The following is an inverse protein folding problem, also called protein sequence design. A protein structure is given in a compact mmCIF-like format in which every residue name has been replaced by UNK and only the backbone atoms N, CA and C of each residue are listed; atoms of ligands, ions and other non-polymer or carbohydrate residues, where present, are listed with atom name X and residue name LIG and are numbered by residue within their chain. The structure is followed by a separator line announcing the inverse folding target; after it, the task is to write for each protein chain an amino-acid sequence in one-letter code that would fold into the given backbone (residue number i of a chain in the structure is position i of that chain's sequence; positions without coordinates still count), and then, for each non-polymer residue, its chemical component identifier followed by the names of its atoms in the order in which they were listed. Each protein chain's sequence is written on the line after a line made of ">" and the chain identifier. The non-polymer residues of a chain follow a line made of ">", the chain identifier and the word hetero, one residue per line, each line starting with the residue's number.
data_IF_502184716001
#
_entry.id   IF_502184716001
#
_cell.length_a   1.000
_cell.length_b   1.000
_cell.length_c   1.000
_cell.angle_alpha   90.00
_cell.angle_beta   90.00
_cell.angle_gamma   90.00
#
_symmetry.space_group_name_H-M   'P 1'
#
loop_
_entity.id
_entity.type
_entity.pdbx_description
1 polymer ?
#
# COMPACT_ATOMS: atom_id res chain seq x y z
N UNK A 1 16.35 -26.61 -9.90
CA UNK A 1 16.49 -26.37 -8.91
C UNK A 1 17.31 -25.07 -8.90
N UNK A 2 16.80 -23.87 -8.90
CA UNK A 2 18.34 -23.01 -8.45
C UNK A 2 18.41 -22.66 -6.98
N UNK A 3 20.14 -23.08 -6.61
CA UNK A 3 20.78 -22.95 -5.72
C UNK A 3 19.79 -21.43 -4.80
N UNK A 4 19.48 -21.57 -3.14
CA UNK A 4 19.73 -20.78 -2.48
C UNK A 4 20.64 -19.74 -2.90
N UNK A 5 21.70 -19.79 -2.78
CA UNK A 5 22.75 -18.42 -3.26
C UNK A 5 22.83 -18.16 -4.94
N UNK A 6 22.56 -19.22 -5.80
CA UNK A 6 21.97 -18.47 -7.11
C UNK A 6 20.69 -17.42 -6.95
N UNK A 7 19.77 -18.01 -6.13
CA UNK A 7 18.51 -16.96 -5.90
C UNK A 7 18.92 -15.79 -5.00
N UNK A 8 19.57 -15.32 -3.79
CA UNK A 8 20.35 -14.41 -3.48
C UNK A 8 21.24 -13.64 -4.45
N UNK A 9 21.94 -14.13 -5.22
CA UNK A 9 22.64 -13.46 -6.08
C UNK A 9 22.19 -12.76 -7.09
N UNK A 10 20.82 -13.69 -7.63
CA UNK A 10 19.93 -12.56 -8.65
C UNK A 10 18.90 -11.66 -7.59
N UNK A 11 18.73 -11.90 -6.45
CA UNK A 11 17.99 -10.35 -6.02
C UNK A 11 19.33 -9.64 -5.61
N UNK A 12 20.54 -9.85 -4.98
CA UNK A 12 21.71 -8.47 -5.01
C UNK A 12 21.46 -8.16 -6.53
N UNK A 13 21.85 -9.01 -7.51
CA UNK A 13 21.72 -7.97 -8.95
C UNK A 13 21.09 -7.21 -9.37
N UNK A 14 19.43 -7.74 -8.77
CA UNK A 14 18.62 -7.27 -9.00
C UNK A 14 18.36 -5.40 -8.37
N UNK A 15 18.04 -5.47 -6.73
CA UNK A 15 18.80 -4.30 -6.10
C UNK A 15 19.63 -3.47 -6.43
N UNK A 16 21.41 -4.39 -7.20
CA UNK A 16 21.63 -3.21 -7.57
C UNK A 16 21.28 -2.47 -8.88
N UNK A 17 20.93 -2.70 -9.61
CA UNK A 17 20.20 -2.22 -11.29
C UNK A 17 19.17 -1.12 -10.86
N UNK A 18 18.44 -1.51 -9.29
CA UNK A 18 17.29 -0.65 -9.01
C UNK A 18 18.19 0.85 -8.51
N UNK A 19 19.35 0.58 -7.74
CA UNK A 19 19.74 1.81 -7.43
C UNK A 19 20.12 2.39 -8.56
N UNK A 20 20.76 2.04 -9.44
CA UNK A 20 21.77 2.33 -11.10
C UNK A 20 20.18 3.14 -11.21
N UNK A 21 18.83 2.54 -11.55
CA UNK A 21 17.75 3.02 -12.38
C UNK A 21 17.27 4.26 -11.58
N UNK A 22 17.20 4.19 -9.78
CA UNK A 22 16.88 5.30 -9.28
C UNK A 22 18.00 6.84 -9.94
N UNK A 23 18.92 6.03 -9.73
CA UNK A 23 20.26 7.22 -10.33
C UNK A 23 19.79 8.34 -11.14
N UNK A 24 19.61 7.60 -12.56
CA UNK A 24 19.55 8.13 -13.62
C UNK A 24 18.45 8.90 -13.51
N UNK A 25 17.18 8.20 -12.95
CA UNK A 25 16.07 8.92 -12.91
C UNK A 25 16.10 10.42 -12.09
N UNK A 26 17.14 10.36 -11.45
CA UNK A 26 17.05 11.72 -10.64
C UNK A 26 18.69 12.64 -10.99
N UNK A 27 18.80 12.11 -12.47
CA UNK A 27 19.33 12.95 -13.25
C UNK A 27 19.29 14.17 -13.38
N UNK A 28 20.27 15.35 -13.35
CA UNK A 28 19.86 16.51 -13.85
C UNK A 28 19.02 17.15 -15.09
N UNK A 29 18.03 17.80 -15.28
CA UNK A 29 16.95 17.76 -16.58
C UNK A 29 17.71 17.82 -17.69
N UNK A 30 18.72 18.95 -17.66
CA UNK A 30 19.71 19.30 -19.26
C UNK A 30 20.77 18.16 -19.18
N UNK A 31 20.53 16.71 -18.27
CA UNK A 31 21.23 15.83 -18.92
C UNK A 31 20.48 14.23 -19.66
N UNK A 32 20.66 13.68 -20.69
CA UNK A 32 20.08 12.83 -21.85
C UNK A 32 20.12 11.11 -20.33
N UNK A 33 19.65 10.30 -20.57
CA UNK A 33 19.54 9.25 -20.67
C UNK A 33 21.28 8.56 -20.88
N UNK A 34 21.33 8.75 -21.94
CA UNK A 34 22.74 8.64 -23.20
C UNK A 34 24.01 9.15 -22.70
N UNK A 35 24.20 10.40 -21.97
CA UNK A 35 25.42 11.06 -21.65
C UNK A 35 25.32 9.95 -20.25
N UNK A 36 24.88 10.19 -19.35
CA UNK A 36 24.53 9.08 -18.16
C UNK A 36 25.15 7.91 -18.09
N UNK A 37 24.22 6.96 -19.05
CA UNK A 37 25.01 5.86 -19.53
C UNK A 37 26.78 5.56 -20.02
N UNK A 38 27.29 6.93 -20.96
CA UNK A 38 28.03 7.12 -21.33
C UNK A 38 29.45 7.10 -19.85
N UNK A 39 29.08 8.44 -18.72
CA UNK A 39 29.58 8.45 -17.85
C UNK A 39 29.22 7.43 -16.37
N UNK A 40 28.70 6.21 -17.03
CA UNK A 40 28.25 5.01 -16.04
C UNK A 40 29.25 4.02 -16.84
N UNK A 41 30.01 4.08 -18.14
CA UNK A 41 30.28 2.88 -18.23
C UNK A 41 29.84 1.47 -19.25
N UNK A 42 28.19 2.16 -19.32
CA UNK A 42 27.13 1.69 -20.08
C UNK A 42 26.51 1.71 -20.86
N UNK A 43 26.12 0.80 -21.83
CA UNK A 43 25.14 0.77 -23.19
C UNK A 43 23.80 1.27 -22.61
N UNK A 44 23.27 1.94 -23.46
CA UNK A 44 21.87 2.74 -23.48
C UNK A 44 20.63 1.56 -23.69
N UNK A 45 21.52 0.34 -24.34
CA UNK A 45 19.99 -1.15 -24.50
C UNK A 45 20.51 -1.65 -23.30
N UNK A 46 21.66 -1.73 -21.98
CA UNK A 46 21.38 -2.73 -20.94
C UNK A 46 20.77 -1.43 -20.04
N UNK A 47 20.83 -0.37 -19.68
CA UNK A 47 20.51 0.44 -19.01
C UNK A 47 18.52 0.04 -19.28
N UNK A 48 18.24 0.31 -20.15
CA UNK A 48 16.36 -0.04 -20.33
C UNK A 48 16.54 -1.54 -20.33
N UNK A 49 16.87 -2.26 -20.40
CA UNK A 49 16.72 -3.94 -20.34
C UNK A 49 16.90 -3.87 -18.59
N UNK A 50 17.90 -3.29 -17.74
CA UNK A 50 17.55 -3.42 -16.32
C UNK A 50 16.43 -2.48 -15.90
N UNK A 51 16.06 -1.02 -16.63
CA UNK A 51 14.93 -1.13 -16.39
C UNK A 51 13.86 -1.46 -15.98
N UNK A 52 13.94 -2.29 -17.29
CA UNK A 52 12.89 -3.42 -17.60
C UNK A 52 12.45 -4.60 -16.67
N UNK A 53 13.47 -4.53 -16.46
CA UNK A 53 13.87 -6.28 -15.10
C UNK A 53 13.37 -5.66 -13.54
N UNK A 54 13.34 -4.56 -13.76
CA UNK A 54 13.03 -3.80 -12.20
C UNK A 54 11.52 -3.65 -12.06
N UNK A 55 11.58 -2.85 -13.40
CA UNK A 55 10.23 -2.79 -13.11
C UNK A 55 8.74 -4.17 -13.04
N UNK A 56 9.43 -5.39 -13.86
CA UNK A 56 8.89 -6.36 -13.51
C UNK A 56 9.03 -7.03 -12.44
N UNK A 57 9.97 -7.37 -11.88
CA UNK A 57 10.37 -7.98 -10.14
C UNK A 57 9.46 -7.11 -9.35
N UNK A 58 9.35 -5.81 -9.40
CA UNK A 58 8.02 -5.19 -8.69
C UNK A 58 6.92 -5.64 -8.96
N UNK A 59 6.47 -5.99 -10.12
CA UNK A 59 5.14 -6.42 -10.29
C UNK A 59 5.11 -7.65 -9.34
N UNK A 60 5.90 -8.73 -10.48
CA UNK A 60 6.37 -10.16 -9.37
C UNK A 60 5.76 -9.89 -7.85
N UNK A 61 6.61 -9.07 -7.16
CA UNK A 61 6.48 -8.67 -6.07
C UNK A 61 5.19 -8.73 -5.01
N UNK A 62 4.23 -7.85 -5.98
CA UNK A 62 2.88 -7.90 -5.95
C UNK A 62 2.17 -8.51 -5.60
N UNK A 63 2.69 -9.42 -6.87
CA UNK A 63 1.87 -10.56 -7.35
C UNK A 63 1.95 -11.89 -6.54
N UNK A 64 3.06 -11.80 -5.63
CA UNK A 64 3.49 -12.81 -4.93
C UNK A 64 2.78 -12.34 -3.43
N UNK A 65 1.91 -12.91 -3.08
CA UNK A 65 1.42 -12.38 -1.74
C UNK A 65 2.44 -11.69 -0.93
N UNK A 66 2.55 -10.64 -0.54
CA UNK A 66 3.06 -10.60 0.52
C UNK A 66 2.45 -10.65 1.69
N UNK A 67 2.60 -12.23 2.19
CA UNK A 67 2.36 -13.35 2.93
C UNK A 67 2.98 -13.73 3.37
N UNK A 68 3.48 -13.48 4.06
CA UNK A 68 3.95 -14.55 5.40
C UNK A 68 2.81 -13.72 6.20
N UNK A 69 1.85 -14.54 5.96
CA UNK A 69 0.55 -14.85 7.85
C UNK A 69 0.91 -14.88 8.94
N UNK A 70 1.44 -14.33 9.40
CA UNK A 70 1.96 -14.24 10.37
C UNK A 70 0.45 -14.47 11.56
N UNK A 71 0.24 -15.71 11.39
CA UNK A 71 -1.07 -15.93 12.51
C UNK A 71 -0.45 -15.50 13.82
N UNK A 72 -0.95 -14.53 14.42
CA UNK A 72 -1.09 -13.69 15.44
C UNK A 72 -1.10 -15.37 16.59
N UNK A 73 -0.62 -15.23 17.40
CA UNK A 73 -1.37 -16.55 18.13
C UNK A 73 -2.45 -16.39 19.12
N UNK A 74 -3.60 -17.08 18.90
CA UNK A 74 -4.84 -17.02 19.38
C UNK A 74 -4.81 -16.62 20.74
N UNK A 75 -5.04 -15.09 21.46
CA UNK A 75 -5.20 -14.78 22.91
C UNK A 75 -5.82 -16.20 23.65
N UNK A 76 -4.88 -16.88 24.02
CA UNK A 76 -5.14 -17.67 25.26
C UNK A 76 -6.12 -16.47 26.08
N UNK A 77 -7.15 -17.43 26.26
CA UNK A 77 -8.19 -16.78 26.98
C UNK A 77 -7.63 -16.97 28.48
N UNK A 78 -6.79 -15.85 29.06
CA UNK A 78 -6.18 -16.11 30.13
C UNK A 78 -7.39 -15.54 31.55
N UNK A 79 -7.61 -16.36 32.00
CA UNK A 79 -8.89 -16.39 32.93
C UNK A 79 -8.37 -14.89 34.17
N UNK A 80 -8.45 -14.11 33.41
CA UNK A 80 -8.15 -12.81 34.34
C UNK A 80 -9.60 -12.70 35.73
N UNK A 81 -8.54 -13.23 36.76
CA UNK A 81 -9.66 -12.42 37.82
C UNK A 81 -10.40 -11.66 37.95
N UNK A 82 -11.85 -11.69 37.99
CA UNK A 82 -12.92 -10.30 37.73
C UNK A 82 -12.37 -8.86 39.09
N UNK A 83 -11.62 -8.37 37.97
CA UNK A 83 -11.49 -6.89 38.25
C UNK A 83 -12.05 -6.13 37.56
N UNK A 84 -12.97 -4.96 37.72
CA UNK A 84 -13.57 -4.22 36.90
C UNK A 84 -12.95 -3.28 36.70
N UNK A 85 -12.41 -3.80 35.35
CA UNK A 85 -11.58 -2.75 34.54
C UNK A 85 -13.06 -2.10 33.90
N UNK A 86 -12.99 -1.06 33.73
CA UNK A 86 -13.78 0.12 33.08
C UNK A 86 -13.22 0.13 31.91
N UNK A 87 -14.36 -0.45 31.12
CA UNK A 87 -14.40 -0.40 30.08
C UNK A 87 -14.39 1.33 29.19
N UNK A 88 -13.23 1.86 28.56
CA UNK A 88 -13.03 2.79 27.56
C UNK A 88 -14.06 2.02 26.40
N UNK A 89 -15.44 1.70 26.50
CA UNK A 89 -15.97 1.89 25.03
C UNK A 89 -15.84 2.86 24.19
N UNK A 90 -14.99 3.08 23.31
CA UNK A 90 -14.92 4.07 21.90
C UNK A 90 -15.15 3.23 21.21
N UNK A 91 -15.60 2.24 21.03
CA UNK A 91 -16.44 1.42 19.65
C UNK A 91 -17.56 2.11 19.25
N UNK A 92 -17.14 3.68 18.69
CA UNK A 92 -18.46 3.86 17.87
C UNK A 92 -18.79 3.23 16.43
N UNK A 93 -18.42 1.87 16.76
CA UNK A 93 -19.27 1.24 15.32
C UNK A 93 -20.63 0.30 15.32
N UNK A 94 -21.35 1.37 15.59
CA UNK A 94 -23.10 1.14 15.62
C UNK A 94 -23.41 2.06 14.58
N UNK A 95 -23.60 1.32 13.49
CA UNK A 95 -24.66 2.40 13.00
C UNK A 95 -26.01 2.63 13.42
N UNK A 96 -26.29 4.06 13.35
CA UNK A 96 -27.57 4.77 14.14
C UNK A 96 -28.39 5.03 13.27
N UNK A 97 -28.05 5.06 12.27
CA UNK A 97 -29.24 5.22 10.74
C UNK A 97 -29.14 4.73 9.07
N UNK A 98 -29.78 4.22 8.60
CA UNK A 98 -29.57 4.03 7.12
C UNK A 98 -30.70 5.08 6.31
N UNK A 99 -29.75 5.99 5.79
CA UNK A 99 -30.57 6.20 4.30
C UNK A 99 -30.82 6.13 3.15
N UNK A 100 -32.04 5.79 2.53
CA UNK A 100 -32.13 5.34 1.01
C UNK A 100 -32.47 5.94 0.50
N UNK A 101 -32.20 6.28 -0.31
CA UNK A 101 -32.62 7.47 -1.85
C UNK A 101 -33.17 6.31 -2.82
N UNK A 102 -34.01 6.92 -3.30
CA UNK A 102 -35.38 6.72 -4.56
C UNK A 102 -34.11 6.29 -5.63
N UNK A 103 -33.32 6.84 -6.19
CA UNK A 103 -31.64 6.57 -7.01
C UNK A 103 -30.94 5.35 -6.65
N UNK A 104 -31.17 4.79 -5.51
CA UNK A 104 -30.51 3.51 -5.05
C UNK A 104 -29.39 3.82 -4.04
N UNK A 105 -29.05 4.79 -3.97
CA UNK A 105 -28.13 5.20 -3.13
C UNK A 105 -28.64 5.15 -1.31
N UNK A 106 -27.62 4.17 -0.92
CA UNK A 106 -27.35 3.88 0.91
C UNK A 106 -26.07 4.56 0.83
N UNK A 107 -26.66 5.40 2.35
CA UNK A 107 -26.14 6.43 3.48
C UNK A 107 -25.90 5.65 4.80
N UNK A 108 -24.93 4.88 5.63
CA UNK A 108 -25.52 4.46 6.69
C UNK A 108 -24.21 5.87 7.57
N UNK A 109 -25.38 6.38 9.00
CA UNK A 109 -24.73 7.33 9.58
C UNK A 109 -24.34 6.14 10.80
N UNK A 110 -23.09 6.67 11.02
CA UNK A 110 -22.47 6.11 12.56
C UNK A 110 -22.68 7.34 13.57
N UNK A 111 -22.82 6.76 15.39
CA UNK A 111 -23.32 7.28 16.20
C UNK A 111 -22.26 8.60 16.74
N UNK A 112 -21.10 8.75 15.80
CA UNK A 112 -19.98 9.56 15.73
C UNK A 112 -20.09 10.58 14.49
N UNK A 113 -21.25 10.80 14.01
CA UNK A 113 -21.45 11.88 12.67
C UNK A 113 -22.38 13.08 13.62
N UNK A 114 -21.22 14.06 12.94
CA UNK A 114 -21.75 15.31 13.58
C UNK A 114 -22.64 15.95 12.77
N UNK A 115 -23.66 16.97 13.23
CA UNK A 115 -24.74 17.39 13.51
C UNK A 115 -24.13 18.33 12.16
N UNK A 116 -23.12 19.47 12.40
CA UNK A 116 -22.67 19.95 11.16
C UNK A 116 -22.92 19.17 9.84
N UNK A 117 -21.89 17.95 9.78
CA UNK A 117 -21.91 16.98 8.84
C UNK A 117 -23.49 16.10 8.15
N UNK A 118 -24.10 16.15 9.33
CA UNK A 118 -25.62 15.44 8.99
C UNK A 118 -26.41 16.75 8.04
N UNK A 119 -26.22 17.98 8.52
CA UNK A 119 -26.88 18.86 7.73
C UNK A 119 -26.19 19.57 6.45
N UNK A 120 -25.06 19.30 6.02
CA UNK A 120 -24.62 19.24 4.78
C UNK A 120 -25.21 18.03 3.97
N UNK A 121 -25.10 16.96 4.84
CA UNK A 121 -25.19 15.78 3.68
C UNK A 121 -26.99 15.96 3.38
N UNK A 122 -27.27 16.44 4.33
CA UNK A 122 -28.95 16.46 4.11
C UNK A 122 -29.13 17.52 2.90
N UNK A 123 -28.35 18.84 3.16
CA UNK A 123 -28.61 19.93 2.38
C UNK A 123 -27.82 19.52 0.31
N UNK A 124 -26.98 18.39 0.44
CA UNK A 124 -26.45 17.93 -0.97
C UNK A 124 -27.48 17.12 -1.02
N UNK A 125 -27.97 16.42 -0.60
CA UNK A 125 -29.33 15.35 -0.96
C UNK A 125 -30.21 15.75 -2.00
N UNK A 126 -30.92 17.53 -0.79
CA UNK A 126 -31.77 18.13 -1.43
C UNK A 126 -31.25 18.87 -2.92
N UNK A 127 -30.25 18.79 -3.44
CA UNK A 127 -30.04 19.47 -4.28
C UNK A 127 -29.10 18.55 -5.95
N UNK A 128 -29.93 16.67 -5.48
CA UNK A 128 -29.49 15.85 -6.13
C UNK A 128 -30.67 15.38 -6.89
#
# INVERSE_FOLDING_TARGET
>A
MESKESQVATQVRLNQWALEVKDCLNRPKNMTVAEWCEQHNMKRANYYWRLKRVRQAFWEQVETPAGNFVELPTPVPYAIPLAPVQATANDNSSTSAVLRTSSGISIEIRQCASAEFMKNLIGALDHA
#
